data_IF_367228760531
#
_entry.id   IF_367228760531
#
_cell.length_a   1.000
_cell.length_b   1.000
_cell.length_c   1.000
_cell.angle_alpha   90.00
_cell.angle_beta   90.00
_cell.angle_gamma   90.00
#
_symmetry.space_group_name_H-M   'P 1'
#
loop_
_entity.id
_entity.type
_entity.pdbx_description
1 polymer ?
#
# COMPACT_ATOMS: atom_id res chain seq x y z
N UNK A 1 -1.99 10.91 11.87
CA UNK A 1 -2.25 12.24 11.46
C UNK A 1 -4.06 12.22 11.41
N UNK A 2 -4.21 13.45 10.33
CA UNK A 2 -5.53 13.60 10.30
C UNK A 2 -5.72 12.54 9.12
N UNK A 3 -4.32 11.52 8.35
CA UNK A 3 -4.95 10.28 8.14
C UNK A 3 -5.16 9.21 8.52
N UNK A 4 -6.20 8.63 8.29
CA UNK A 4 -6.90 6.63 8.65
C UNK A 4 -5.30 6.08 8.93
N UNK A 5 -4.32 5.78 9.91
CA UNK A 5 -3.30 4.66 9.42
C UNK A 5 -4.05 2.89 9.86
N UNK A 6 -5.15 2.79 9.33
CA UNK A 6 -5.78 1.81 9.54
C UNK A 6 -5.89 1.73 8.10
N UNK A 7 -5.80 2.71 7.16
CA UNK A 7 -5.75 2.54 5.57
C UNK A 7 -4.33 2.70 5.44
N UNK A 8 -3.53 1.46 5.98
CA UNK A 8 -2.77 1.12 5.54
C UNK A 8 -1.82 1.05 4.23
N UNK A 9 -2.77 0.32 3.52
CA UNK A 9 -2.38 -0.37 1.89
C UNK A 9 -4.04 0.32 1.09
N UNK A 10 -4.68 0.40 1.48
CA UNK A 10 -5.76 0.76 0.16
C UNK A 10 -6.86 1.98 1.07
N UNK A 11 -7.30 2.94 -0.16
CA UNK A 11 -8.37 3.91 0.04
C UNK A 11 -8.14 5.01 0.74
N UNK A 12 -6.73 4.85 0.92
CA UNK A 12 -5.79 6.22 2.22
C UNK A 12 -6.09 7.50 0.86
N UNK A 13 -6.30 7.02 -0.31
CA UNK A 13 -6.91 8.59 -1.12
C UNK A 13 -8.19 8.73 -1.38
N UNK A 14 -8.91 7.77 -0.88
CA UNK A 14 -9.99 7.82 -1.32
C UNK A 14 -10.93 8.23 0.14
N UNK A 15 -10.31 8.09 1.11
CA UNK A 15 -10.41 8.87 2.44
C UNK A 15 -10.01 10.25 2.72
N UNK A 16 -9.15 10.74 1.83
CA UNK A 16 -8.67 11.67 2.18
C UNK A 16 -10.09 12.55 1.46
N UNK A 17 -9.70 12.18 -0.01
CA UNK A 17 -11.33 13.01 -0.37
C UNK A 17 -12.58 12.70 -0.10
N UNK A 18 -12.97 11.64 0.79
CA UNK A 18 -14.35 11.47 1.50
C UNK A 18 -14.27 12.92 2.57
N UNK A 19 -13.03 12.88 3.49
CA UNK A 19 -13.30 13.07 4.83
C UNK A 19 -13.33 15.42 4.31
N UNK A 20 -12.49 15.50 3.06
CA UNK A 20 -12.69 16.69 2.49
C UNK A 20 -13.47 17.15 2.34
N UNK A 21 -14.24 16.62 1.56
CA UNK A 21 -15.61 16.25 0.73
C UNK A 21 -17.00 16.69 1.98
N UNK A 22 -16.80 15.67 3.07
CA UNK A 22 -17.80 15.73 4.17
C UNK A 22 -17.33 16.80 5.02
N UNK A 23 -16.04 17.39 4.91
CA UNK A 23 -15.63 18.94 5.93
C UNK A 23 -16.47 20.01 4.91
N UNK A 24 -17.13 19.90 3.93
CA UNK A 24 -17.69 21.01 2.91
C UNK A 24 -16.11 21.63 1.91
N UNK A 25 -15.21 20.86 2.07
CA UNK A 25 -14.13 21.50 0.92
C UNK A 25 -14.66 21.38 -0.84
N UNK A 26 -13.88 22.22 -1.16
CA UNK A 26 -13.77 21.85 -3.06
C UNK A 26 -13.01 20.62 -3.22
N UNK A 27 -13.37 19.86 -4.11
CA UNK A 27 -12.36 18.73 -4.98
C UNK A 27 -11.81 19.33 -5.84
N UNK A 28 -10.86 19.78 -6.24
CA UNK A 28 -10.46 20.79 -7.09
C UNK A 28 -9.63 19.92 -8.25
N UNK A 29 -10.27 20.05 -9.48
CA UNK A 29 -9.17 19.06 -11.09
C UNK A 29 -8.59 20.11 -11.82
N UNK A 30 -7.22 20.91 -11.80
CA UNK A 30 -6.74 21.16 -12.69
C UNK A 30 -6.32 20.64 -14.36
N UNK A 31 -6.82 20.31 -15.06
CA UNK A 31 -6.87 19.93 -16.58
C UNK A 31 -5.09 20.00 -17.03
N UNK A 32 -4.02 21.01 -16.53
CA UNK A 32 -3.05 21.05 -16.67
C UNK A 32 -2.01 20.29 -16.18
N UNK A 33 -3.06 19.85 -14.70
CA UNK A 33 -1.98 18.63 -14.45
C UNK A 33 -1.46 17.36 -14.60
N UNK A 34 -0.71 17.10 -14.76
CA UNK A 34 -0.38 15.44 -15.24
C UNK A 34 0.40 14.51 -13.63
N UNK A 35 -0.22 13.46 -13.94
CA UNK A 35 0.20 12.56 -12.69
C UNK A 35 0.94 11.66 -13.06
N UNK A 36 2.13 11.03 -13.42
CA UNK A 36 2.81 9.99 -13.67
C UNK A 36 2.49 8.88 -12.49
N UNK A 37 2.47 7.70 -12.90
CA UNK A 37 2.52 6.68 -11.67
C UNK A 37 3.76 6.12 -12.23
N UNK A 38 4.74 5.95 -11.00
CA UNK A 38 6.09 5.18 -10.77
C UNK A 38 5.45 3.73 -10.69
N UNK A 39 5.37 2.91 -11.52
CA UNK A 39 4.38 1.56 -11.44
C UNK A 39 5.82 0.64 -12.01
N UNK A 40 6.13 -0.69 -10.78
CA UNK A 40 7.59 -1.39 -11.03
C UNK A 40 7.12 -1.86 -12.30
N UNK A 41 7.96 -2.26 -13.24
CA UNK A 41 7.87 -3.22 -14.60
C UNK A 41 7.62 -2.28 -15.73
N UNK A 42 7.58 -1.16 -15.89
CA UNK A 42 6.50 -0.21 -16.85
C UNK A 42 8.08 0.42 -17.87
N UNK A 43 8.61 0.97 -17.32
CA UNK A 43 10.33 1.45 -17.77
C UNK A 43 11.35 1.52 -16.59
N UNK A 44 12.80 1.44 -16.95
CA UNK A 44 13.47 1.05 -16.38
C UNK A 44 13.44 0.98 -14.98
N UNK A 45 12.62 0.82 -14.57
CA UNK A 45 12.56 0.33 -12.76
C UNK A 45 11.96 -0.90 -12.49
N UNK A 46 13.57 -1.59 -12.54
CA UNK A 46 13.33 -3.13 -11.92
C UNK A 46 12.86 -3.44 -10.56
N UNK A 47 12.12 -4.13 -10.20
CA UNK A 47 12.03 -4.42 -8.83
C UNK A 47 13.10 -5.00 -7.86
N UNK A 48 13.52 -4.36 -7.03
CA UNK A 48 15.11 -5.13 -6.67
C UNK A 48 14.55 -6.23 -5.69
N UNK A 49 15.31 -7.36 -5.39
CA UNK A 49 14.81 -8.61 -5.22
C UNK A 49 14.93 -8.30 -3.27
N UNK A 50 15.59 -7.24 -2.81
CA UNK A 50 15.46 -6.55 -1.51
C UNK A 50 14.35 -6.06 -1.12
N UNK A 51 12.98 -5.38 -2.23
CA UNK A 51 12.06 -4.85 -2.28
C UNK A 51 10.78 -6.18 -1.96
N UNK A 52 10.86 -7.18 -1.88
CA UNK A 52 10.18 -8.13 -2.18
C UNK A 52 9.49 -8.32 -1.03
N UNK A 53 10.09 -8.14 0.40
CA UNK A 53 9.32 -8.26 1.40
C UNK A 53 8.32 -6.76 2.29
N UNK A 54 8.74 -5.63 1.20
CA UNK A 54 7.98 -4.67 0.91
C UNK A 54 6.77 -5.09 0.33
N UNK A 55 7.21 -5.32 -0.77
CA UNK A 55 5.38 -5.62 -1.90
C UNK A 55 4.40 -6.90 -1.22
N UNK A 56 5.38 -8.07 -0.55
CA UNK A 56 4.60 -8.76 -0.21
C UNK A 56 3.50 -8.22 0.91
N UNK A 57 4.16 -7.60 1.84
CA UNK A 57 3.10 -6.92 3.07
C UNK A 57 2.35 -5.55 2.46
N UNK A 58 2.70 -4.93 1.25
CA UNK A 58 2.07 -3.82 1.40
C UNK A 58 0.54 -4.34 -0.03
N UNK A 59 0.92 -5.53 -0.21
CA UNK A 59 0.11 -6.31 -1.28
C UNK A 59 -0.53 -7.55 -0.34
N UNK A 60 0.16 -7.95 0.88
CA UNK A 60 -0.68 -8.88 1.87
C UNK A 60 -2.27 -9.20 1.69
N UNK A 61 -2.67 -9.98 1.64
CA UNK A 61 -4.48 -10.38 1.43
C UNK A 61 -4.69 -9.89 2.85
N UNK A 62 -4.37 -10.42 4.03
CA UNK A 62 -5.08 -9.79 4.86
C UNK A 62 -5.02 -8.22 5.48
N UNK A 63 -3.85 -7.63 5.19
CA UNK A 63 -3.90 -6.58 5.68
C UNK A 63 -4.75 -5.60 4.48
N UNK A 64 -4.76 -6.04 3.30
CA UNK A 64 -6.03 -5.03 2.35
C UNK A 64 -7.19 -5.80 2.33
N UNK A 65 -7.46 -6.89 2.74
CA UNK A 65 -8.63 -7.39 3.28
C UNK A 65 -9.39 -6.49 4.69
N UNK A 66 -8.51 -6.30 5.19
CA UNK A 66 -8.31 -5.72 6.70
C UNK A 66 -8.83 -4.29 5.96
N UNK A 67 -8.54 -3.63 5.41
CA UNK A 67 -8.04 -1.82 4.99
C UNK A 67 -9.45 -1.72 4.40
N UNK A 68 -10.13 -2.79 3.65
CA UNK A 68 -11.27 -2.24 2.64
C UNK A 68 -12.26 -2.65 3.62
N UNK A 69 -12.06 -3.59 4.29
CA UNK A 69 -12.98 -3.77 5.57
C UNK A 69 -13.40 -2.70 6.38
N UNK A 70 -12.41 -1.52 7.02
CA UNK A 70 -11.92 -0.46 7.73
C UNK A 70 -12.86 0.48 6.77
N UNK A 71 -12.31 0.75 5.39
CA UNK A 71 -12.80 1.41 4.87
C UNK A 71 -14.46 1.14 4.47
N UNK A 72 -14.81 0.49 4.10
CA UNK A 72 -16.62 -0.08 3.76
C UNK A 72 -17.03 0.51 5.41
N UNK A 73 -16.99 -0.17 6.30
CA UNK A 73 -17.56 0.50 7.74
C UNK A 73 -17.70 1.82 8.07
N UNK A 74 -16.25 2.71 7.59
CA UNK A 74 -15.77 3.95 8.15
C UNK A 74 -17.09 4.79 6.89
N UNK A 75 -17.20 4.69 5.93
CA UNK A 75 -18.20 5.33 4.62
C UNK A 75 -19.20 4.58 4.77
N UNK A 76 -19.69 3.72 5.44
CA UNK A 76 -20.59 3.31 5.62
C UNK A 76 -21.17 2.55 3.93
N UNK A 77 -20.39 1.53 3.59
CA UNK A 77 -20.71 0.86 1.79
C UNK A 77 -21.34 -0.32 2.22
N UNK A 78 -22.09 -0.51 0.96
CA UNK A 78 -22.99 -1.63 0.76
C UNK A 78 -21.98 -2.89 0.92
N UNK A 79 -22.48 -4.09 1.26
CA UNK A 79 -21.45 -4.85 0.75
C UNK A 79 -21.23 -5.77 -0.37
N UNK A 80 -22.25 -5.57 -0.98
CA UNK A 80 -22.03 -5.54 -2.57
C UNK A 80 -22.03 -4.33 -3.63
N UNK A 81 -21.29 -3.34 -2.71
CA UNK A 81 -20.90 -2.05 -3.33
C UNK A 81 -20.09 -2.54 -4.36
N UNK A 82 -20.15 -2.22 -5.64
CA UNK A 82 -18.99 -2.40 -7.16
C UNK A 82 -17.33 -1.80 -6.62
N UNK A 83 -17.42 -1.28 -5.76
CA UNK A 83 -15.82 -0.15 -5.16
C UNK A 83 -15.28 -1.98 -4.33
N UNK A 84 -15.92 -2.40 -3.61
CA UNK A 84 -15.11 -3.55 -3.18
C UNK A 84 -15.16 -4.77 -3.98
N UNK A 85 -15.79 -5.09 -4.50
CA UNK A 85 -15.29 -5.79 -5.64
C UNK A 85 -13.67 -5.19 -6.23
N UNK A 86 -13.87 -4.23 -6.79
CA UNK A 86 -12.85 -3.38 -7.82
C UNK A 86 -11.48 -3.51 -7.11
N UNK A 87 -11.56 -3.12 -5.86
CA UNK A 87 -10.63 -3.15 -4.72
C UNK A 87 -9.77 -4.74 -4.44
N UNK A 88 -10.89 -5.62 -4.34
CA UNK A 88 -10.45 -6.84 -4.38
C UNK A 88 -9.64 -7.16 -5.55
N UNK A 89 -10.20 -6.75 -6.77
CA UNK A 89 -9.77 -7.17 -7.73
C UNK A 89 -8.51 -6.50 -8.33
N UNK A 90 -8.60 -5.67 -7.87
CA UNK A 90 -6.80 -4.50 -8.06
C UNK A 90 -5.97 -5.23 -7.31
N UNK A 91 -6.66 -5.38 -5.97
CA UNK A 91 -5.08 -6.22 -4.92
C UNK A 91 -5.06 -7.43 -5.73
N UNK A 92 -5.76 -8.37 -5.99
CA UNK A 92 -4.90 -9.79 -6.71
C UNK A 92 -4.40 -9.63 -7.61
N UNK A 93 -4.79 -8.66 -8.88
CA UNK A 93 -3.74 -7.53 -10.07
C UNK A 93 -2.67 -7.59 -9.39
N UNK A 94 -2.39 -6.52 -8.58
CA UNK A 94 -1.46 -5.90 -8.01
C UNK A 94 -0.31 -7.39 -7.91
N UNK A 95 -0.66 -8.18 -6.38
CA UNK A 95 -0.12 -9.16 -6.34
C UNK A 95 0.57 -10.06 -7.25
N UNK A 96 0.13 -10.31 -8.33
CA UNK A 96 0.24 -11.46 -9.51
C UNK A 96 1.51 -10.16 -10.56
N UNK A 97 0.93 -9.35 -10.82
CA UNK A 97 2.31 -8.76 -10.96
C UNK A 97 3.63 -8.45 -10.56
N UNK A 98 3.86 -8.47 -9.05
CA UNK A 98 5.00 -8.22 -8.43
C UNK A 98 5.08 -9.91 -8.20
N UNK A 99 4.91 -11.29 -8.85
CA UNK A 99 5.20 -12.23 -8.81
C UNK A 99 5.75 -12.47 -10.02
N UNK A 100 5.06 -12.03 -11.38
CA UNK A 100 5.29 -12.19 -12.37
C UNK A 100 6.91 -11.05 -13.00
N UNK A 101 7.62 -10.21 -12.14
CA UNK A 101 8.53 -9.62 -12.10
C UNK A 101 9.78 -9.69 -11.55
N UNK A 102 9.31 -10.98 -10.85
CA UNK A 102 10.53 -11.60 -10.27
C UNK A 102 11.23 -12.27 -11.04
N UNK A 103 10.78 -12.56 -11.82
CA UNK A 103 12.14 -13.89 -13.13
C UNK A 103 11.21 -15.16 -12.83
N UNK A 104 11.36 -16.24 -13.10
CA UNK A 104 11.27 -17.58 -13.41
C UNK A 104 11.58 -18.06 -11.80
N UNK A 105 12.75 -17.94 -11.24
CA UNK A 105 12.96 -17.99 -10.07
C UNK A 105 12.65 -17.46 -9.24
N UNK A 106 12.61 -16.44 -9.51
CA UNK A 106 11.70 -15.34 -8.22
C UNK A 106 9.91 -15.97 -8.39
N UNK A 107 9.71 -16.86 -9.08
CA UNK A 107 7.60 -16.95 -9.08
C UNK A 107 7.76 -17.97 -7.79
N UNK A 108 8.50 -18.69 -7.89
CA UNK A 108 8.32 -20.16 -6.98
C UNK A 108 8.24 -19.56 -5.28
N UNK A 109 9.35 -18.84 -5.23
CA UNK A 109 9.94 -17.75 -4.27
C UNK A 109 8.64 -17.14 -3.92
N UNK A 110 8.44 -16.34 -4.63
CA UNK A 110 6.97 -15.40 -4.18
C UNK A 110 5.67 -16.70 -3.98
N UNK A 111 5.77 -17.54 -4.67
CA UNK A 111 4.29 -18.50 -4.80
C UNK A 111 4.96 -19.03 -2.94
N UNK A 112 5.61 -19.40 -2.90
CA UNK A 112 5.92 -20.17 -1.60
C UNK A 112 6.27 -19.08 -0.03
N UNK A 113 6.36 -18.14 -0.53
CA UNK A 113 6.16 -17.05 0.65
C UNK A 113 5.08 -16.56 0.31
N UNK A 114 4.09 -15.88 -1.08
CA UNK A 114 2.77 -16.10 -0.40
C UNK A 114 2.12 -16.93 -0.23
N UNK A 115 2.14 -18.10 -0.25
CA UNK A 115 1.34 -19.33 0.64
C UNK A 115 1.56 -19.65 2.13
N UNK A 116 3.27 -18.84 2.36
CA UNK A 116 3.28 -19.48 3.98
C UNK A 116 2.83 -18.16 4.37
N UNK A 117 2.60 -17.07 3.75
CA UNK A 117 2.24 -15.81 4.29
C UNK A 117 0.51 -15.98 4.43
N UNK A 118 -0.30 -16.36 3.59
CA UNK A 118 -1.43 -16.93 4.07
C UNK A 118 -1.72 -17.51 5.46
N UNK A 119 -0.52 -18.03 5.61
CA UNK A 119 -0.78 -19.03 7.44
C UNK A 119 -0.18 -18.42 8.75
N UNK A 120 1.21 -17.51 8.03
CA UNK A 120 1.66 -17.00 8.95
C UNK A 120 1.46 -15.24 9.30
N UNK A 121 0.43 -14.71 8.26
CA UNK A 121 -0.02 -13.90 8.19
C UNK A 121 -0.95 -12.94 8.74
N UNK A 122 -1.08 -12.81 9.88
CA UNK A 122 -1.54 -11.52 10.79
C UNK A 122 -0.43 -11.26 12.31
N UNK A 123 0.63 -12.16 12.18
CA UNK A 123 1.65 -12.19 13.58
C UNK A 123 2.91 -11.62 12.95
N UNK A 124 3.48 -12.46 11.96
CA UNK A 124 4.14 -12.24 11.62
C UNK A 124 4.20 -10.73 10.95
N UNK A 125 3.56 -10.64 9.94
CA UNK A 125 3.03 -9.57 8.84
C UNK A 125 3.29 -7.94 10.01
N UNK A 126 2.24 -8.46 10.84
CA UNK A 126 2.29 -7.13 12.13
C UNK A 126 3.77 -6.87 12.28
N UNK A 127 4.46 -7.80 12.95
CA UNK A 127 5.69 -7.65 13.36
C UNK A 127 6.75 -6.96 12.36
N UNK A 128 6.44 -7.70 11.07
CA UNK A 128 7.37 -7.18 10.22
C UNK A 128 7.29 -5.29 9.36
N UNK A 129 5.67 -5.27 9.49
CA UNK A 129 5.15 -3.65 9.44
C UNK A 129 5.69 -3.36 10.50
N UNK A 130 5.85 -3.16 11.86
CA UNK A 130 6.00 -2.47 13.10
C UNK A 130 7.65 -2.36 12.89
N UNK A 131 8.37 -3.68 12.04
CA UNK A 131 9.87 -3.31 11.76
C UNK A 131 10.04 -2.26 10.77
N UNK A 132 9.81 -2.45 9.69
CA UNK A 132 9.48 -1.57 8.57
C UNK A 132 9.36 -0.48 8.45
N UNK A 133 7.99 0.14 9.12
CA UNK A 133 7.87 1.26 9.71
C UNK A 133 9.23 2.03 10.65
N UNK A 134 9.09 1.54 11.16
CA UNK A 134 10.41 2.37 12.37
C UNK A 134 11.99 2.50 11.75
N UNK A 135 12.26 1.40 10.88
CA UNK A 135 13.34 1.40 10.01
C UNK A 135 13.24 2.71 8.82
N UNK A 136 12.33 2.65 8.38
CA UNK A 136 11.73 4.24 7.51
C UNK A 136 11.69 5.31 8.15
N UNK A 137 11.00 5.41 9.42
CA UNK A 137 10.91 6.53 10.22
C UNK A 137 12.68 7.21 10.76
N UNK A 138 13.12 5.75 11.15
CA UNK A 138 14.07 6.10 11.46
C UNK A 138 15.43 6.70 10.14
N UNK A 139 15.13 5.95 9.09
CA UNK A 139 15.75 6.42 7.78
C UNK A 139 15.36 8.32 7.51
N UNK A 140 14.04 8.26 7.77
CA UNK A 140 13.76 9.53 7.21
C UNK A 140 13.35 11.09 8.27
N UNK A 141 13.82 10.37 9.26
CA UNK A 141 14.54 11.03 10.72
C UNK A 141 16.18 11.51 10.48
N UNK A 142 16.86 10.26 10.26
CA UNK A 142 18.31 11.05 9.82
C UNK A 142 18.38 11.39 8.61
N UNK A 143 17.62 11.49 7.50
CA UNK A 143 17.57 12.12 6.68
C UNK A 143 17.09 13.72 6.82
N UNK A 144 16.30 14.32 7.56
CA UNK A 144 15.56 15.23 8.25
C UNK A 144 16.42 15.67 9.10
N UNK A 145 17.71 15.47 9.30
CA UNK A 145 18.44 15.92 10.97
C UNK A 145 19.62 17.26 10.10
N UNK A 146 20.29 16.94 9.03
CA UNK A 146 21.25 17.94 8.25
C UNK A 146 21.00 19.32 8.21
N UNK A 147 20.11 19.71 8.75
CA UNK A 147 19.53 21.02 8.26
C UNK A 147 19.80 22.20 9.39
N UNK A 148 20.01 21.73 10.91
CA UNK A 148 19.90 22.78 11.83
C UNK A 148 21.06 22.46 12.82
N UNK A 149 22.48 22.47 12.06
CA UNK A 149 23.87 23.24 12.55
C UNK A 149 24.53 23.94 11.56
N UNK A 150 23.75 25.19 11.04
CA UNK A 150 24.46 26.03 10.73
C UNK A 150 24.08 27.44 10.81
N UNK A 151 24.74 28.00 11.89
CA UNK A 151 23.90 29.25 12.10
C UNK A 151 25.05 30.11 13.25
#
# INVERSE_FOLDING_TARGET
GLLDEKLSTWADHDDLVLTATQAGLPVIYDPRSCVEYDDPGTSNNVLKLSDIPYFLLRWGEAVNESAINHASRKWGCDPNDPWIRHANEWIRYRRRKVCRMIGPGGRLLAFVLFRLNRKLGSRLERMLCGLATRKLDQKRSAALSPSLSKS
#
